data_IF_014442310872
#
_entry.id   IF_014442310872
#
_cell.length_a   1.000
_cell.length_b   1.000
_cell.length_c   1.000
_cell.angle_alpha   90.00
_cell.angle_beta   90.00
_cell.angle_gamma   90.00
#
_symmetry.space_group_name_H-M   'P 1'
#
loop_
_entity.id
_entity.type
_entity.pdbx_description
1 polymer ?
#
# COMPACT_ATOMS: atom_id res chain seq x y z
N UNK A 1 21.90 -55.80 -41.18
CA UNK A 1 22.39 -54.56 -41.10
C UNK A 1 22.07 -53.40 -41.70
N UNK A 2 21.67 -52.30 -40.89
CA UNK A 2 20.93 -51.02 -40.96
C UNK A 2 20.89 -50.69 -39.58
N UNK A 3 21.62 -49.57 -38.65
CA UNK A 3 21.59 -48.66 -37.61
C UNK A 3 20.73 -48.04 -37.66
N UNK A 4 19.95 -47.19 -37.28
CA UNK A 4 19.02 -46.23 -37.12
C UNK A 4 19.35 -45.82 -35.27
N UNK A 5 20.85 -45.23 -35.81
CA UNK A 5 20.79 -44.29 -34.13
C UNK A 5 19.88 -43.16 -34.21
N UNK A 6 18.85 -43.05 -33.31
CA UNK A 6 18.16 -41.84 -32.80
C UNK A 6 18.91 -41.08 -31.80
N UNK A 7 18.91 -39.82 -32.32
CA UNK A 7 19.71 -38.80 -31.53
C UNK A 7 18.90 -38.42 -30.43
N UNK A 8 19.02 -38.44 -29.28
CA UNK A 8 18.36 -37.79 -27.96
C UNK A 8 18.84 -36.97 -28.07
N UNK A 9 18.17 -36.02 -28.66
CA UNK A 9 18.48 -34.70 -27.90
C UNK A 9 18.32 -33.87 -26.60
N UNK A 10 19.80 -34.11 -25.57
CA UNK A 10 19.12 -33.71 -24.33
C UNK A 10 18.31 -31.99 -24.28
N UNK A 11 17.20 -31.74 -24.19
CA UNK A 11 16.71 -30.67 -23.60
C UNK A 11 16.95 -30.41 -22.59
N UNK A 12 18.31 -29.58 -22.36
CA UNK A 12 18.70 -28.97 -20.99
C UNK A 12 17.58 -27.52 -20.34
N UNK A 13 16.48 -28.12 -19.43
CA UNK A 13 15.64 -27.21 -18.83
C UNK A 13 16.56 -26.17 -18.08
N UNK A 14 16.42 -24.84 -19.03
CA UNK A 14 16.71 -23.75 -18.46
C UNK A 14 15.91 -23.60 -17.12
N UNK A 15 16.72 -23.60 -15.87
CA UNK A 15 16.06 -23.75 -14.57
C UNK A 15 15.25 -22.04 -14.60
N UNK A 16 13.98 -22.28 -14.70
CA UNK A 16 13.34 -20.58 -14.49
C UNK A 16 14.01 -20.20 -12.90
N UNK A 17 14.82 -19.53 -13.32
CA UNK A 17 15.17 -18.85 -11.59
C UNK A 17 14.44 -17.84 -11.37
N UNK A 18 13.56 -18.25 -10.31
CA UNK A 18 12.81 -17.94 -9.27
C UNK A 18 13.12 -16.63 -8.91
N UNK A 19 14.28 -16.30 -8.51
CA UNK A 19 15.21 -15.02 -8.10
C UNK A 19 15.49 -13.64 -8.91
N UNK A 20 14.80 -12.60 -8.58
CA UNK A 20 15.25 -11.17 -9.20
C UNK A 20 16.53 -11.45 -9.24
N UNK A 21 17.16 -10.65 -10.40
CA UNK A 21 18.85 -10.47 -9.80
C UNK A 21 18.75 -9.14 -8.99
N UNK A 22 19.91 -8.99 -8.35
CA UNK A 22 20.36 -8.03 -7.84
C UNK A 22 19.87 -6.42 -8.03
N UNK A 23 20.26 -6.47 -9.79
CA UNK A 23 19.46 -4.43 -9.82
C UNK A 23 18.29 -4.66 -10.17
N UNK A 24 17.72 -5.36 -10.68
CA UNK A 24 16.32 -5.34 -10.74
C UNK A 24 15.21 -5.73 -9.08
N UNK A 25 16.57 -6.84 -8.01
CA UNK A 25 15.72 -6.15 -6.59
C UNK A 25 15.63 -4.59 -6.32
N UNK A 26 17.04 -3.94 -6.41
CA UNK A 26 17.68 -2.95 -5.73
C UNK A 26 16.37 -1.24 -6.03
N UNK A 27 15.89 -1.82 -7.46
CA UNK A 27 14.95 -0.93 -8.17
C UNK A 27 13.23 -0.59 -7.43
N UNK A 28 12.93 -2.11 -7.23
CA UNK A 28 11.98 -2.36 -5.92
C UNK A 28 11.94 -1.35 -4.99
N UNK A 29 11.07 -0.31 -4.79
CA UNK A 29 10.60 0.89 -4.07
C UNK A 29 11.56 1.74 -3.42
N UNK A 30 12.90 2.16 -4.29
CA UNK A 30 13.80 3.27 -4.55
C UNK A 30 13.50 3.98 -5.87
N UNK A 31 13.05 3.51 -6.92
CA UNK A 31 12.73 4.24 -8.15
C UNK A 31 11.43 4.83 -8.05
N UNK A 32 11.02 5.91 -8.06
CA UNK A 32 9.96 6.75 -8.60
C UNK A 32 9.20 6.59 -9.85
N UNK A 33 8.33 5.25 -9.95
CA UNK A 33 7.61 5.30 -11.49
C UNK A 33 6.67 5.95 -11.48
N UNK A 34 5.94 6.78 -10.90
CA UNK A 34 4.65 7.13 -9.87
C UNK A 34 4.55 8.38 -11.77
N UNK A 35 3.20 7.98 -12.84
CA UNK A 35 2.93 8.88 -13.69
C UNK A 35 2.06 9.49 -13.72
N UNK A 36 1.79 11.30 -14.12
CA UNK A 36 1.08 11.96 -13.81
C UNK A 36 -0.18 11.57 -14.87
N UNK A 37 -1.44 12.02 -14.17
CA UNK A 37 -2.81 10.49 -15.43
C UNK A 37 -2.85 11.67 -16.26
N UNK A 38 -2.81 10.98 -17.55
CA UNK A 38 -3.36 12.12 -18.80
C UNK A 38 -4.15 12.92 -18.70
N UNK A 39 -5.43 12.84 -18.29
CA UNK A 39 -6.78 13.61 -17.69
C UNK A 39 -6.35 14.72 -17.50
N UNK A 40 -5.40 14.85 -16.68
CA UNK A 40 -4.49 16.48 -15.50
C UNK A 40 -4.69 17.45 -16.51
N UNK A 41 -3.67 16.70 -17.89
CA UNK A 41 -3.95 18.12 -18.80
C UNK A 41 -5.03 18.61 -19.66
N UNK A 42 -6.24 18.04 -19.48
CA UNK A 42 -7.86 18.76 -19.67
C UNK A 42 -8.74 18.99 -18.61
N UNK A 43 -7.79 19.40 -17.45
CA UNK A 43 -7.89 20.19 -16.26
C UNK A 43 -7.33 22.02 -16.12
N UNK A 44 -7.77 22.72 -15.28
CA UNK A 44 -7.53 24.04 -15.39
C UNK A 44 -6.04 23.80 -13.79
N UNK A 45 -5.14 22.78 -13.96
CA UNK A 45 -4.07 22.06 -12.94
C UNK A 45 -3.33 22.07 -13.65
N UNK A 46 -1.77 22.61 -13.13
CA UNK A 46 -1.05 22.32 -14.12
C UNK A 46 -0.03 20.63 -13.61
N UNK A 47 -0.09 20.18 -14.82
CA UNK A 47 0.68 18.52 -14.41
C UNK A 47 1.76 18.78 -13.95
N UNK A 48 2.63 19.73 -13.61
CA UNK A 48 4.01 19.30 -13.38
C UNK A 48 3.57 19.74 -11.61
N UNK A 49 2.28 20.66 -11.18
CA UNK A 49 2.13 20.47 -9.96
C UNK A 49 1.04 20.07 -9.04
N UNK A 50 0.28 19.03 -9.46
CA UNK A 50 -0.51 18.85 -9.43
C UNK A 50 -0.32 17.49 -7.79
N UNK A 51 -1.53 17.66 -7.16
CA UNK A 51 -1.32 16.79 -6.10
C UNK A 51 -2.41 16.06 -5.61
N UNK A 52 -3.33 14.96 -5.08
CA UNK A 52 -4.26 14.46 -4.93
C UNK A 52 -4.36 14.17 -3.76
N UNK A 53 -5.61 15.17 -3.23
CA UNK A 53 -5.59 15.14 -1.77
C UNK A 53 -7.10 14.73 -1.41
N UNK A 54 -7.31 13.33 -0.84
CA UNK A 54 -8.40 12.56 0.44
C UNK A 54 -8.35 13.72 1.69
N UNK A 55 -7.44 14.13 1.79
CA UNK A 55 -7.60 15.23 3.89
C UNK A 55 -8.57 16.48 3.30
N UNK A 56 -9.20 16.88 2.46
CA UNK A 56 -9.64 18.16 2.06
C UNK A 56 -11.03 18.04 3.01
N UNK A 57 -10.55 18.60 4.47
CA UNK A 57 -11.79 18.79 5.15
C UNK A 57 -13.33 18.61 4.91
N UNK A 58 -14.20 17.93 5.30
CA UNK A 58 -15.62 17.69 5.14
C UNK A 58 -15.65 17.06 3.70
N UNK A 59 -14.77 16.96 2.79
CA UNK A 59 -15.48 17.05 1.16
C UNK A 59 -15.05 14.47 0.88
N UNK A 60 -16.25 14.56 0.72
CA UNK A 60 -16.22 13.39 -0.27
C UNK A 60 -15.32 13.08 -1.00
N UNK A 61 -14.70 11.68 -1.83
CA UNK A 61 -13.54 11.76 -2.65
C UNK A 61 -12.64 12.22 -2.65
N UNK A 62 -11.90 12.24 -3.60
CA UNK A 62 -10.80 12.99 -3.99
C UNK A 62 -10.90 14.63 -4.31
N UNK A 63 -9.97 15.21 -3.88
CA UNK A 63 -9.74 16.87 -4.75
C UNK A 63 -8.23 16.64 -5.27
N UNK A 64 -8.10 17.61 -6.88
CA UNK A 64 -6.90 18.03 -6.86
C UNK A 64 -6.84 18.99 -6.98
N UNK A 65 -5.55 19.51 -6.50
CA UNK A 65 -4.60 20.69 -6.23
C UNK A 65 -3.66 20.84 -6.89
N UNK A 66 -3.16 22.38 -7.17
CA UNK A 66 -2.31 22.63 -7.73
C UNK A 66 -1.00 23.31 -6.75
N UNK A 67 0.20 23.02 -6.64
CA UNK A 67 1.08 23.50 -5.49
C UNK A 67 1.37 24.54 -5.69
N UNK A 68 0.96 25.18 -4.52
CA UNK A 68 1.54 26.70 -4.84
C UNK A 68 0.40 27.49 -5.38
N UNK A 69 -0.61 27.03 -5.63
CA UNK A 69 -1.55 27.70 -5.76
C UNK A 69 -3.13 27.78 -4.99
N UNK A 70 -3.81 28.23 -5.00
CA UNK A 70 -5.29 27.94 -4.50
C UNK A 70 -5.97 27.11 -5.60
N UNK A 71 -5.79 26.73 -7.16
CA UNK A 71 -6.67 26.29 -7.77
C UNK A 71 -7.05 24.74 -7.25
N UNK A 72 -8.00 24.28 -7.54
CA UNK A 72 -8.21 22.96 -7.04
C UNK A 72 -9.44 22.44 -8.17
N UNK A 73 -9.77 21.07 -9.04
CA UNK A 73 -10.15 20.45 -9.11
C UNK A 73 -10.99 19.22 -9.21
N UNK A 74 -11.86 19.40 -9.57
CA UNK A 74 -12.95 17.38 -9.22
C UNK A 74 -13.68 16.82 -10.15
N UNK A 75 -13.36 15.54 -10.29
CA UNK A 75 -14.41 15.05 -11.43
C UNK A 75 -15.78 14.71 -10.24
N UNK A 76 -16.84 14.82 -11.44
CA UNK A 76 -18.31 14.90 -11.14
C UNK A 76 -18.24 13.02 -10.10
N UNK A 77 -17.91 12.16 -10.86
CA UNK A 77 -18.08 11.12 -10.52
C UNK A 77 -17.02 10.75 -8.83
N UNK A 78 -16.85 11.79 -8.30
CA UNK A 78 -15.74 11.88 -6.78
C UNK A 78 -16.66 11.95 -5.75
N UNK A 79 -17.73 12.47 -5.96
CA UNK A 79 -18.97 12.75 -4.91
C UNK A 79 -19.48 11.65 -4.71
N UNK A 80 -19.66 10.81 -5.52
CA UNK A 80 -20.67 9.33 -5.69
C UNK A 80 -19.76 8.27 -4.66
N UNK A 81 -18.87 8.59 -3.89
CA UNK A 81 -18.15 7.95 -3.23
C UNK A 81 -17.81 8.39 -1.67
N UNK A 82 -17.83 7.73 -0.74
CA UNK A 82 -17.33 8.12 1.14
C UNK A 82 -16.18 8.76 0.74
N UNK A 83 -15.56 8.82 2.07
CA UNK A 83 -14.36 9.87 2.35
C UNK A 83 -12.88 8.31 2.43
N UNK A 84 -11.74 8.63 1.70
CA UNK A 84 -10.85 7.86 1.42
C UNK A 84 -9.55 7.95 2.37
N UNK A 85 -9.30 6.98 2.81
CA UNK A 85 -8.00 7.20 3.87
C UNK A 85 -6.35 7.08 2.91
N UNK A 86 -6.65 6.14 2.10
CA UNK A 86 -5.34 5.75 1.34
C UNK A 86 -5.39 5.57 0.16
N UNK A 87 -4.44 6.57 -0.68
CA UNK A 87 -4.08 6.87 -2.26
C UNK A 87 -2.84 6.37 -2.74
N UNK A 88 -2.41 5.84 -3.89
CA UNK A 88 -1.67 5.36 -4.18
C UNK A 88 -1.85 5.52 -6.02
N UNK A 89 -0.58 5.64 -6.51
CA UNK A 89 -0.42 6.13 -8.16
C UNK A 89 0.69 5.09 -8.49
N UNK A 90 -0.10 4.59 -10.04
CA UNK A 90 0.83 3.86 -10.62
C UNK A 90 1.74 4.13 -11.95
N UNK A 91 2.17 3.26 -12.44
CA UNK A 91 3.42 3.82 -13.64
C UNK A 91 2.08 4.29 -14.69
N UNK A 92 1.27 3.88 -14.86
CA UNK A 92 0.65 4.25 -15.90
C UNK A 92 -0.38 5.61 -15.64
N UNK A 93 -0.19 6.38 -14.44
CA UNK A 93 -1.19 7.55 -14.06
C UNK A 93 -1.91 6.76 -13.11
N UNK A 94 -2.60 5.49 -13.05
CA UNK A 94 -3.92 5.75 -12.26
C UNK A 94 -3.37 5.70 -10.71
N UNK A 95 -5.11 6.36 -10.09
CA UNK A 95 -4.75 6.44 -8.94
C UNK A 95 -5.68 5.41 -7.98
N UNK A 96 -4.82 4.62 -7.14
CA UNK A 96 -5.67 3.86 -6.14
C UNK A 96 -6.02 4.14 -4.75
N UNK A 97 -7.42 4.04 -4.52
CA UNK A 97 -8.00 4.78 -3.21
C UNK A 97 -8.80 3.57 -2.58
N UNK A 98 -8.25 3.36 -1.19
CA UNK A 98 -9.09 2.67 -0.19
C UNK A 98 -10.15 3.54 0.81
N UNK A 99 -11.31 3.20 1.07
CA UNK A 99 -12.08 3.94 1.80
C UNK A 99 -12.14 3.85 3.15
N UNK A 100 -12.39 5.07 4.18
CA UNK A 100 -11.69 5.48 5.59
C UNK A 100 -13.12 5.43 6.15
N UNK A 101 -13.47 5.32 6.92
CA UNK A 101 -14.57 5.91 7.97
C UNK A 101 -14.04 7.03 8.68
N UNK A 102 -14.97 8.19 8.87
CA UNK A 102 -14.34 9.48 9.01
C UNK A 102 -15.51 10.45 10.66
N UNK A 103 -16.79 10.26 10.52
CA UNK A 103 -17.50 10.59 11.36
C UNK A 103 -18.37 9.77 11.69
N UNK A 104 -19.26 9.18 10.96
CA UNK A 104 -20.32 7.88 11.32
C UNK A 104 -20.26 7.20 10.07
N UNK A 105 -20.47 5.71 10.86
CA UNK A 105 -20.42 4.56 9.69
C UNK A 105 -21.75 4.43 8.88
N UNK A 106 -22.33 5.78 8.96
CA UNK A 106 -23.62 5.82 7.91
C UNK A 106 -23.00 6.11 6.44
N UNK A 107 -22.41 6.84 5.89
CA UNK A 107 -21.83 7.16 4.63
C UNK A 107 -20.50 6.02 4.45
N UNK A 108 -21.25 4.65 4.05
CA UNK A 108 -20.44 3.54 3.59
C UNK A 108 -20.72 3.34 2.31
N UNK A 109 -19.22 3.70 1.71
CA UNK A 109 -19.01 3.18 0.00
C UNK A 109 -20.16 1.78 -0.35
N UNK A 110 -20.73 2.35 -1.62
CA UNK A 110 -22.02 1.34 -1.82
C UNK A 110 -21.20 -0.06 -2.06
N UNK A 111 -20.21 -0.23 -2.15
CA UNK A 111 -18.91 -1.70 -2.49
C UNK A 111 -18.13 -1.70 -0.74
N UNK A 112 -18.92 -1.23 0.11
CA UNK A 112 -18.01 -1.26 1.40
C UNK A 112 -16.60 -1.01 1.97
N UNK A 113 -15.69 -0.89 2.94
CA UNK A 113 -14.46 -0.90 3.26
C UNK A 113 -13.60 -1.99 2.77
N UNK A 114 -13.69 -2.71 2.20
CA UNK A 114 -13.08 -3.61 1.88
C UNK A 114 -12.68 -3.54 0.36
N UNK A 115 -12.67 -2.78 -0.69
CA UNK A 115 -12.36 -2.32 -1.46
C UNK A 115 -11.79 -1.77 -2.05
N UNK A 116 -11.10 -1.82 -2.64
CA UNK A 116 -10.35 -0.63 -3.76
C UNK A 116 -11.09 0.12 -5.27
N UNK A 117 -10.79 1.07 -4.78
CA UNK A 117 -11.19 1.74 -5.67
C UNK A 117 -10.39 2.72 -6.83
N UNK A 118 -10.34 2.45 -7.90
CA UNK A 118 -9.61 3.31 -8.76
C UNK A 118 -10.22 4.52 -9.78
N UNK A 119 -8.86 5.51 -9.75
CA UNK A 119 -9.27 6.84 -10.81
C UNK A 119 -8.55 6.39 -12.63
N UNK A 120 -9.39 6.83 -13.19
CA UNK A 120 -8.81 5.92 -14.47
C UNK A 120 -7.95 7.28 -15.06
N UNK A 121 -6.82 6.96 -15.60
CA UNK A 121 -5.74 7.77 -16.05
C UNK A 121 -6.40 8.60 -17.32
N UNK A 122 -7.13 8.07 -17.86
CA UNK A 122 -7.42 9.00 -19.68
C UNK A 122 -8.69 9.91 -19.25
N UNK A 123 -10.05 9.16 -18.65
CA UNK A 123 -11.37 9.68 -18.17
C UNK A 123 -11.06 11.01 -17.42
N UNK A 124 -10.20 10.75 -15.89
CA UNK A 124 -10.59 11.10 -14.34
C UNK A 124 -11.47 10.66 -13.81
N UNK A 125 -12.11 9.22 -14.07
CA UNK A 125 -13.59 8.52 -13.60
C UNK A 125 -12.84 7.60 -12.31
N UNK A 126 -13.63 7.88 -11.30
CA UNK A 126 -13.37 6.84 -9.98
C UNK A 126 -14.61 5.84 -10.05
N UNK A 127 -14.29 4.87 -10.13
CA UNK A 127 -14.88 3.52 -10.64
C UNK A 127 -14.31 2.40 -9.35
N UNK A 128 -15.39 1.54 -9.08
CA UNK A 128 -14.58 0.25 -8.36
C UNK A 128 -13.58 -0.34 -9.07
N UNK A 129 -12.80 -0.59 -8.18
CA UNK A 129 -11.75 -1.26 -9.45
C UNK A 129 -12.19 -2.98 -8.61
N UNK A 130 -12.09 -3.42 -7.28
CA UNK A 130 -12.04 -4.66 -6.85
C UNK A 130 -12.68 -4.87 -5.18
N UNK A 131 -13.25 -5.66 -5.38
CA UNK A 131 -13.83 -5.52 -3.94
C UNK A 131 -13.32 -7.28 -3.28
N UNK A 132 -12.45 -6.87 -1.75
CA UNK A 132 -11.78 -8.12 -1.85
C UNK A 132 -12.51 -9.14 -0.43
N UNK A 133 -13.80 -8.86 -0.38
CA UNK A 133 -14.83 -9.27 0.67
C UNK A 133 -15.30 -10.63 0.20
N UNK A 134 -14.70 -11.97 1.39
CA UNK A 134 -15.21 -13.27 1.15
C UNK A 134 -16.69 -13.37 1.72
N UNK A 135 -17.68 -14.02 2.05
CA UNK A 135 -19.26 -13.90 2.29
C UNK A 135 -19.58 -13.85 3.74
N UNK A 136 -17.91 -13.69 4.47
CA UNK A 136 -18.00 -13.23 5.78
C UNK A 136 -18.94 -11.92 6.65
N UNK A 137 -19.71 -11.96 7.46
CA UNK A 137 -20.92 -10.37 7.51
C UNK A 137 -19.61 -9.55 8.15
N UNK A 138 -19.63 -8.67 8.15
CA UNK A 138 -18.92 -7.00 8.90
C UNK A 138 -19.30 -7.27 10.32
N UNK A 139 -18.01 -7.00 11.19
CA UNK A 139 -17.93 -6.69 12.46
C UNK A 139 -18.59 -5.54 12.57
N UNK A 140 -19.72 -4.95 13.66
CA UNK A 140 -20.39 -3.63 13.58
C UNK A 140 -18.91 -2.98 14.88
N UNK A 141 -18.08 -3.74 15.72
CA UNK A 141 -17.11 -3.28 16.30
C UNK A 141 -16.09 -2.78 15.47
N UNK A 142 -15.72 -3.31 14.44
CA UNK A 142 -14.59 -2.73 13.52
C UNK A 142 -15.05 -1.65 12.04
N UNK A 143 -14.50 -0.31 12.11
CA UNK A 143 -15.62 -0.08 11.27
C UNK A 143 -14.53 0.10 9.85
N UNK A 144 -13.33 -0.28 10.13
CA UNK A 144 -12.06 -0.10 9.38
C UNK A 144 -12.22 -1.68 7.95
N UNK A 145 -11.43 -1.17 7.05
CA UNK A 145 -11.03 -2.27 6.42
C UNK A 145 -9.95 -2.40 5.84
N UNK A 146 -9.65 -1.72 4.16
CA UNK A 146 -8.48 -1.46 3.95
C UNK A 146 -7.78 -0.55 4.72
N UNK A 147 -6.37 -0.82 4.97
CA UNK A 147 -5.93 0.29 5.60
C UNK A 147 -4.42 0.82 5.59
N UNK A 148 -4.21 0.04 4.23
CA UNK A 148 -3.11 0.76 3.86
C UNK A 148 -2.54 -0.12 2.14
N UNK A 149 -1.95 0.49 1.11
CA UNK A 149 -2.24 0.35 -0.20
C UNK A 149 -0.83 0.85 -0.66
N UNK A 150 -0.15 -0.31 -1.68
CA UNK A 150 1.23 -0.29 -2.00
C UNK A 150 1.27 -0.55 -3.62
N UNK A 151 1.95 0.65 -4.64
CA UNK A 151 1.89 -0.06 -5.81
C UNK A 151 3.72 -0.40 -6.28
N UNK A 152 3.87 -2.05 -6.20
CA UNK A 152 4.85 -2.31 -7.01
C UNK A 152 5.15 -2.18 -8.70
N UNK A 153 6.12 -1.23 -8.81
CA UNK A 153 6.45 -1.15 -10.33
C UNK A 153 7.05 -2.07 -11.00
N UNK A 154 7.89 -2.20 -9.79
CA UNK A 154 8.30 -3.57 -10.57
C UNK A 154 8.00 -5.07 -11.44
N UNK A 155 6.56 -5.45 -10.47
CA UNK A 155 5.77 -6.40 -10.95
C UNK A 155 4.65 -6.07 -11.17
N UNK A 156 3.91 -4.89 -11.31
CA UNK A 156 2.72 -4.28 -11.04
C UNK A 156 2.15 -5.13 -10.66
N UNK A 157 1.75 -5.16 -9.06
CA UNK A 157 1.30 -5.50 -7.89
C UNK A 157 0.96 -4.39 -7.05
N UNK A 158 -0.62 -4.54 -6.98
CA UNK A 158 -0.83 -3.63 -5.83
C UNK A 158 -0.93 -4.46 -4.76
N UNK A 159 -0.65 -4.07 -3.53
CA UNK A 159 -0.10 -5.00 -2.07
C UNK A 159 -1.70 -4.21 -1.12
N UNK A 160 -2.27 -4.51 -0.81
CA UNK A 160 -3.38 -4.22 0.34
C UNK A 160 -3.17 -4.52 1.83
N UNK A 161 -3.40 -4.27 2.77
CA UNK A 161 -3.61 -4.36 3.96
C UNK A 161 -4.72 -4.04 4.45
N UNK A 162 -5.68 -4.92 5.02
CA UNK A 162 -7.19 -5.29 5.58
C UNK A 162 -6.69 -5.59 6.85
N UNK A 163 -7.92 -4.90 7.49
CA UNK A 163 -8.23 -5.73 8.98
C UNK A 163 -9.86 -5.78 8.86
N UNK A 164 -10.69 -5.74 7.84
CA UNK A 164 -11.58 -6.02 7.88
C UNK A 164 -13.04 -7.26 8.80
N UNK A 165 -12.00 -8.26 9.20
CA UNK A 165 -12.48 -9.17 9.77
C UNK A 165 -12.07 -9.19 10.98
N UNK A 166 -11.12 -8.24 11.15
CA UNK A 166 -10.52 -8.22 12.66
C UNK A 166 -11.73 -7.37 13.83
N UNK A 167 -11.21 -8.03 15.31
CA UNK A 167 -11.79 -7.18 16.04
C UNK A 167 -11.15 -7.04 17.15
N UNK A 168 -11.58 -5.93 18.42
CA UNK A 168 -10.62 -6.03 19.84
C UNK A 168 -9.55 -7.20 20.37
N UNK A 169 -10.20 -8.52 19.59
CA UNK A 169 -9.77 -10.11 20.39
C UNK A 169 -9.21 -10.38 19.45
N UNK A 170 -9.34 -10.53 18.59
CA UNK A 170 -9.46 -11.77 17.04
C UNK A 170 -8.78 -10.79 16.50
N UNK A 171 -7.10 -11.26 16.14
CA UNK A 171 -6.95 -10.61 14.59
C UNK A 171 -7.17 -11.42 13.54
N UNK A 172 -6.99 -11.11 12.79
CA UNK A 172 -8.04 -11.50 11.22
C UNK A 172 -7.72 -11.02 10.30
N UNK A 173 -6.98 -10.02 9.96
CA UNK A 173 -6.68 -9.10 8.93
C UNK A 173 -5.61 -10.09 7.84
N UNK A 174 -5.44 -9.79 6.35
CA UNK A 174 -5.36 -10.04 5.36
C UNK A 174 -4.43 -9.10 4.68
N UNK A 175 -2.99 -9.91 4.36
CA UNK A 175 -2.21 -8.91 3.15
C UNK A 175 -2.79 -9.32 1.71
N UNK A 176 -3.19 -8.90 1.28
CA UNK A 176 -3.24 -9.13 -0.55
C UNK A 176 -2.22 -8.59 -0.86
N UNK A 177 -2.23 -9.34 -2.50
CA UNK A 177 -1.23 -9.03 -3.34
C UNK A 177 -2.07 -9.41 -4.74
N UNK A 178 -2.30 -8.00 -5.42
CA UNK A 178 -3.62 -8.12 -6.88
C UNK A 178 -2.65 -7.49 -7.75
N UNK A 179 -2.81 -8.25 -9.19
CA UNK A 179 -2.27 -8.02 -10.56
C UNK A 179 -3.78 -6.95 -10.76
N UNK A 180 -2.72 -5.87 -11.25
CA UNK A 180 -3.45 -4.69 -12.01
C UNK A 180 -3.92 -4.92 -13.12
N UNK A 181 -3.33 -5.59 -13.73
CA UNK A 181 -3.83 -5.75 -15.44
C UNK A 181 -5.36 -6.88 -14.84
N UNK A 182 -5.65 -7.85 -14.56
CA UNK A 182 -6.24 -8.87 -14.53
C UNK A 182 -7.49 -8.54 -13.38
N UNK A 183 -6.75 -7.69 -12.27
CA UNK A 183 -7.80 -7.43 -11.21
C UNK A 183 -8.28 -8.33 -10.78
N UNK A 184 -6.98 -9.59 -10.50
CA UNK A 184 -7.27 -10.97 -9.65
C UNK A 184 -6.83 -10.57 -8.19
N UNK A 185 -7.27 -11.11 -7.42
CA UNK A 185 -6.21 -11.61 -5.97
C UNK A 185 -5.32 -12.65 -6.82
N UNK A 186 -3.67 -12.51 -6.59
CA UNK A 186 -2.84 -13.23 -6.84
C UNK A 186 -2.48 -14.49 -5.53
N UNK A 187 -2.46 -14.00 -4.60
CA UNK A 187 -1.84 -14.46 -3.11
C UNK A 187 -2.86 -13.64 -2.15
N UNK A 188 -2.48 -14.10 -1.14
CA UNK A 188 -3.02 -13.44 0.30
C UNK A 188 -2.66 -14.23 1.60
N UNK A 189 -2.11 -13.63 2.65
CA UNK A 189 -1.31 -13.66 4.04
C UNK A 189 -2.17 -13.81 4.94
N UNK A 190 -3.29 -14.29 5.45
CA UNK A 190 -3.70 -14.12 6.93
C UNK A 190 -3.30 -14.07 8.08
N UNK A 191 -4.13 -13.50 8.89
CA UNK A 191 -4.21 -13.38 10.57
C UNK A 191 -3.16 -12.39 10.93
N UNK A 192 -2.81 -11.66 10.37
CA UNK A 192 -1.82 -10.42 10.54
C UNK A 192 -2.96 -9.00 10.31
N UNK A 193 -3.35 -8.32 11.42
CA UNK A 193 -3.37 -6.79 11.65
C UNK A 193 -2.38 -5.84 10.98
N UNK A 194 -2.24 -5.41 9.56
CA UNK A 194 -1.34 -4.74 9.03
C UNK A 194 -1.92 -3.21 9.13
N UNK A 195 -1.08 -2.26 8.83
CA UNK A 195 -1.10 -1.10 8.48
C UNK A 195 -0.72 -0.54 7.31
N UNK A 196 0.24 0.31 7.58
CA UNK A 196 0.55 1.19 6.10
C UNK A 196 1.73 0.19 5.45
N UNK A 197 1.80 -0.46 4.14
CA UNK A 197 2.97 -0.92 3.86
C UNK A 197 3.58 -0.18 2.17
N UNK A 198 4.60 -1.03 2.17
CA UNK A 198 5.44 -0.81 1.32
C UNK A 198 6.45 -1.90 0.74
N UNK A 199 6.53 -2.02 -0.63
CA UNK A 199 7.44 -2.61 -1.22
C UNK A 199 8.64 -2.73 -1.10
N UNK A 200 9.90 -3.16 -0.87
CA UNK A 200 11.16 -2.48 -0.86
C UNK A 200 12.15 -3.54 -1.36
N UNK A 201 12.86 -3.39 -1.89
CA UNK A 201 14.25 -4.10 -2.38
C UNK A 201 15.73 -3.64 -1.84
N UNK A 202 15.55 -2.36 -1.30
CA UNK A 202 16.78 -1.59 -0.72
C UNK A 202 18.05 -2.61 0.00
N UNK A 203 17.33 -3.62 0.89
CA UNK A 203 18.46 -4.29 1.55
C UNK A 203 18.96 -5.52 0.80
N UNK A 204 18.54 -5.73 -0.73
CA UNK A 204 18.98 -6.90 -1.22
C UNK A 204 17.66 -8.04 -1.63
N UNK A 205 16.88 -7.89 -0.45
CA UNK A 205 15.72 -9.06 -0.65
C UNK A 205 14.38 -7.88 -1.20
N UNK A 206 13.73 -8.60 -2.14
CA UNK A 206 12.42 -7.62 -2.72
C UNK A 206 11.42 -8.18 -1.02
N UNK A 207 11.36 -7.12 -0.69
CA UNK A 207 9.82 -7.28 0.75
C UNK A 207 8.80 -6.28 0.86
N UNK A 208 7.96 -7.06 1.11
CA UNK A 208 6.50 -5.86 1.40
C UNK A 208 6.74 -5.39 3.27
N UNK A 209 7.37 -4.55 3.70
CA UNK A 209 7.23 -3.83 4.85
C UNK A 209 5.94 -3.23 5.22
N UNK A 210 5.29 -3.91 6.62
CA UNK A 210 4.23 -3.18 6.84
C UNK A 210 4.15 -3.15 8.64
N UNK A 211 3.29 -1.94 8.97
CA UNK A 211 3.01 -1.73 10.06
C UNK A 211 1.84 -3.11 11.25
N UNK A 212 2.46 -3.06 12.14
CA UNK A 212 1.85 -3.87 12.67
C UNK A 212 0.48 -2.78 13.57
N UNK A 213 -1.09 -2.96 13.32
CA UNK A 213 -2.16 -2.04 14.09
C UNK A 213 -2.01 -2.84 15.57
N UNK A 214 -1.88 -3.52 15.80
CA UNK A 214 -1.48 -4.23 17.58
C UNK A 214 -0.42 -3.87 18.16
N UNK A 215 1.11 -3.94 17.81
CA UNK A 215 2.13 -3.18 18.45
C UNK A 215 3.01 -1.74 17.22
N UNK A 216 3.88 -1.59 17.78
CA UNK A 216 4.57 -0.42 17.22
C UNK A 216 5.67 -1.25 16.29
N UNK A 217 5.60 -2.12 16.35
CA UNK A 217 6.36 -3.19 15.33
C UNK A 217 6.33 -2.87 13.86
N UNK A 218 7.47 -2.93 13.22
CA UNK A 218 7.58 -2.46 12.08
C UNK A 218 7.51 -4.16 10.96
N UNK A 219 7.19 -5.34 10.44
CA UNK A 219 7.76 -6.21 10.08
C UNK A 219 7.73 -6.46 8.73
N UNK A 220 7.94 -7.59 8.30
CA UNK A 220 8.23 -7.42 6.62
C UNK A 220 7.80 -8.79 6.06
N UNK A 221 7.80 -9.29 4.99
CA UNK A 221 7.39 -10.53 4.14
C UNK A 221 8.26 -10.87 3.15
N UNK A 222 8.80 -11.85 2.71
CA UNK A 222 10.25 -11.48 1.78
C UNK A 222 8.76 -12.09 -0.02
N UNK A 223 8.64 -10.82 -0.70
CA UNK A 223 8.13 -11.26 -2.23
C UNK A 223 9.25 -12.04 -3.25
N UNK A 224 7.96 -12.58 -3.65
CA UNK A 224 8.45 -14.09 -4.92
C UNK A 224 8.58 -12.56 -6.08
N UNK A 225 9.48 -12.84 -7.40
CA UNK A 225 9.70 -12.17 -8.18
C UNK A 225 8.04 -11.56 -8.83
N UNK A 226 7.21 -12.81 -8.66
CA UNK A 226 5.59 -12.48 -9.60
C UNK A 226 4.88 -11.48 -8.39
N UNK A 227 5.76 -10.99 -7.27
CA UNK A 227 4.92 -10.58 -5.92
C UNK A 227 3.88 -11.48 -5.11
N UNK A 228 4.10 -12.75 -4.96
CA UNK A 228 3.83 -13.56 -4.23
C UNK A 228 4.38 -13.43 -2.84
N UNK A 229 3.66 -13.71 -2.30
CA UNK A 229 4.32 -13.95 -0.23
C UNK A 229 5.12 -15.24 -0.07
N UNK A 230 5.81 -15.00 0.54
CA UNK A 230 7.31 -16.21 0.63
C UNK A 230 7.15 -15.84 2.22
N UNK A 231 7.19 -17.35 2.71
CA UNK A 231 7.55 -17.99 3.98
C UNK A 231 6.94 -17.09 4.93
N UNK A 232 7.68 -16.37 6.38
CA UNK A 232 7.06 -16.05 7.26
C UNK A 232 7.51 -14.52 7.80
N UNK A 233 6.49 -13.48 7.86
CA UNK A 233 6.89 -12.44 8.40
C UNK A 233 7.90 -11.88 9.37
N UNK A 234 9.36 -11.60 9.09
CA UNK A 234 9.95 -10.93 10.11
C UNK A 234 10.25 -9.61 11.19
N UNK A 235 10.08 -9.52 12.08
CA UNK A 235 10.16 -8.10 12.90
C UNK A 235 11.52 -7.80 12.34
N UNK A 236 11.34 -6.21 11.89
CA UNK A 236 12.44 -5.34 11.52
C UNK A 236 12.97 -4.50 12.35
N UNK A 237 12.44 -3.63 12.95
CA UNK A 237 12.19 -2.77 14.20
C UNK A 237 11.06 -2.14 15.01
N UNK A 238 10.90 -1.62 15.78
CA UNK A 238 9.77 -1.49 16.56
C UNK A 238 9.73 0.69 16.81
N UNK A 239 8.71 1.08 16.70
CA UNK A 239 8.59 2.51 17.05
C UNK A 239 7.89 2.40 18.64
N UNK A 240 8.15 1.92 19.12
CA UNK A 240 7.95 1.73 20.80
C UNK A 240 8.88 2.76 21.16
N UNK A 241 8.56 3.32 22.38
CA UNK A 241 9.38 4.33 22.73
C UNK A 241 9.92 5.48 22.19
N UNK A 242 9.95 5.90 20.77
CA UNK A 242 10.48 6.48 19.51
C UNK A 242 9.95 7.83 19.97
N UNK A 243 8.79 7.88 19.79
CA UNK A 243 7.64 8.97 19.70
C UNK A 243 7.57 9.68 20.79
N UNK A 244 6.78 10.42 20.99
CA UNK A 244 6.13 11.35 21.70
C UNK A 244 5.38 10.60 22.65
N UNK A 245 4.37 9.98 22.28
CA UNK A 245 3.33 8.95 22.67
C UNK A 245 4.24 7.35 23.11
N UNK A 246 4.99 6.94 22.33
CA UNK A 246 6.00 6.09 23.09
C UNK A 246 4.92 4.76 22.07
N UNK A 247 4.43 4.61 21.61
CA UNK A 247 2.91 3.65 20.91
C UNK A 247 2.82 3.57 19.10
N UNK A 248 3.48 4.83 18.83
CA UNK A 248 2.62 4.84 17.39
C UNK A 248 2.79 3.42 16.93
N UNK A 249 1.83 3.05 15.80
CA UNK A 249 1.22 2.11 15.02
C UNK A 249 1.86 3.02 13.29
N UNK A 250 3.02 1.97 12.42
CA UNK A 250 2.87 2.61 11.37
C UNK A 250 2.37 2.98 10.40
N UNK A 251 2.16 3.69 10.14
CA UNK A 251 0.38 4.32 9.13
C UNK A 251 0.89 4.41 7.78
N UNK A 252 2.67 5.28 7.66
CA UNK A 252 2.74 5.16 6.16
C UNK A 252 4.27 4.90 6.16
N UNK A 253 4.84 3.59 4.86
CA UNK A 253 5.97 3.48 5.00
C UNK A 253 6.56 3.45 3.88
N UNK A 254 7.48 4.50 3.67
CA UNK A 254 8.32 5.09 2.10
C UNK A 254 9.71 5.31 2.40
N UNK A 255 10.29 4.95 1.12
CA UNK A 255 12.18 5.15 1.23
C UNK A 255 12.06 6.20 0.36
N UNK A 256 12.72 6.88 0.91
CA UNK A 256 13.49 8.43 -0.03
C UNK A 256 14.98 8.64 0.86
N UNK A 257 15.48 9.33 -0.37
CA UNK A 257 17.04 9.42 0.36
C UNK A 257 18.32 8.93 0.90
N UNK A 258 18.00 7.30 0.36
CA UNK A 258 18.53 6.37 0.97
C UNK A 258 17.73 5.92 2.32
N UNK A 259 16.80 6.62 2.96
CA UNK A 259 16.18 6.20 4.54
C UNK A 259 14.59 5.67 4.23
N UNK A 260 14.40 4.70 5.75
CA UNK A 260 13.33 4.54 5.20
C UNK A 260 12.53 5.28 6.39
N UNK A 261 11.19 5.95 5.92
CA UNK A 261 10.56 6.96 6.42
C UNK A 261 9.37 6.70 6.73
N UNK A 262 9.30 6.33 8.07
CA UNK A 262 7.83 5.94 8.78
C UNK A 262 6.88 6.79 8.87
N UNK A 263 5.56 6.98 8.73
CA UNK A 263 4.69 8.20 9.83
C UNK A 263 4.18 7.15 10.56
N UNK A 264 4.14 7.37 12.15
CA UNK A 264 3.32 7.33 12.81
C UNK A 264 2.29 7.89 13.17
N UNK A 265 1.18 6.93 14.09
CA UNK A 265 0.73 7.84 14.30
C UNK A 265 -0.29 6.77 16.06
N UNK A 266 -1.23 6.95 16.60
CA UNK A 266 -1.99 6.55 17.38
C UNK A 266 -2.77 6.09 16.99
N UNK A 267 -3.80 4.69 16.90
CA UNK A 267 -4.47 3.72 16.59
C UNK A 267 -4.78 2.77 17.07
N UNK A 268 -6.33 2.46 17.08
CA UNK A 268 -7.06 1.25 17.51
C UNK A 268 -7.99 1.02 16.48
N UNK A 269 -8.44 0.10 16.80
CA UNK A 269 -9.67 -0.62 15.90
C UNK A 269 -11.20 -0.08 16.22
N UNK A 270 -11.03 0.95 16.97
CA UNK A 270 -12.90 1.58 17.42
C UNK A 270 -12.44 3.07 16.77
N UNK A 271 -13.79 3.29 16.20
CA UNK A 271 -14.48 4.80 15.58
C UNK A 271 -13.97 5.37 16.84
N UNK A 272 -12.66 6.00 17.04
CA UNK A 272 -12.63 7.20 18.06
C UNK A 272 -12.37 8.53 17.16
N UNK A 273 -13.34 9.41 17.03
CA UNK A 273 -13.19 10.53 16.14
C UNK A 273 -11.96 11.49 17.11
N UNK A 274 -10.76 11.38 16.59
CA UNK A 274 -9.79 12.14 17.15
C UNK A 274 -9.92 13.79 16.26
N UNK A 275 -9.65 14.42 17.66
CA UNK A 275 -10.08 16.16 17.64
C UNK A 275 -9.29 16.34 16.95
N UNK A 276 -7.92 16.46 16.77
CA UNK A 276 -6.30 16.53 16.41
C UNK A 276 -5.78 15.38 16.02
N UNK A 277 -5.38 14.86 14.36
CA UNK A 277 -4.46 13.51 14.19
C UNK A 277 -3.32 14.07 14.42
N UNK A 278 -2.28 13.78 15.34
CA UNK A 278 -1.02 14.27 15.26
C UNK A 278 -0.44 12.84 14.84
N UNK A 279 0.73 13.49 13.84
CA UNK A 279 1.06 12.31 13.48
C UNK A 279 2.57 12.68 13.74
N UNK A 280 3.81 11.24 13.33
CA UNK A 280 5.14 11.42 13.73
C UNK A 280 5.80 10.87 12.70
N UNK A 281 7.01 11.57 11.94
CA UNK A 281 7.61 11.02 10.99
C UNK A 281 9.17 10.74 11.78
N UNK A 282 9.84 9.08 11.67
CA UNK A 282 10.60 8.98 12.33
C UNK A 282 11.01 8.03 10.93
N UNK A 283 12.84 8.15 10.93
CA UNK A 283 13.82 8.02 9.72
C UNK A 283 14.71 7.12 10.51
N UNK A 284 14.84 5.86 9.40
CA UNK A 284 15.23 4.61 9.63
C UNK A 284 16.94 4.32 8.26
N UNK A 285 18.06 4.33 8.22
CA UNK A 285 18.98 3.71 8.06
C UNK A 285 19.23 2.12 8.44
N UNK A 286 19.42 2.20 6.85
CA UNK A 286 19.57 0.42 6.88
C UNK A 286 21.60 0.62 6.84
N UNK A 287 21.87 -0.57 7.94
CA UNK A 287 22.84 -1.09 8.05
C UNK A 287 23.39 -2.67 7.37
N UNK A 288 23.69 -2.46 6.48
CA UNK A 288 24.62 -3.94 5.79
C UNK A 288 25.10 -4.63 6.72
N UNK A 289 26.01 -4.50 7.76
CA UNK A 289 26.48 -4.92 8.48
C UNK A 289 26.11 -6.15 9.53
N UNK A 290 24.88 -5.69 10.29
CA UNK A 290 24.39 -6.26 11.42
C UNK A 290 22.59 -6.65 10.33
N UNK A 291 22.57 -6.26 9.05
CA UNK A 291 21.05 -6.34 7.97
C UNK A 291 19.88 -5.90 8.98
N UNK A 292 19.85 -4.66 10.00
CA UNK A 292 19.34 -4.08 10.51
C UNK A 292 18.82 -2.55 9.75
N UNK A 293 18.09 -2.07 10.52
CA UNK A 293 17.39 -0.78 10.17
C UNK A 293 17.60 0.06 11.43
N UNK A 294 18.17 1.16 11.58
CA UNK A 294 18.58 1.89 12.69
C UNK A 294 17.97 3.66 12.87
N UNK A 295 17.49 3.60 13.81
CA UNK A 295 16.45 4.53 13.73
C UNK A 295 17.71 5.84 13.96
N UNK A 296 17.35 7.12 13.44
CA UNK A 296 18.20 8.14 13.18
C UNK A 296 17.45 9.37 13.86
N UNK A 297 16.17 10.09 13.80
CA UNK A 297 15.46 10.91 14.16
C UNK A 297 13.73 10.93 14.17
N UNK A 298 13.15 11.40 14.90
CA UNK A 298 11.69 11.99 14.78
C UNK A 298 11.19 13.16 14.73
N UNK A 299 10.65 13.68 14.13
CA UNK A 299 9.76 14.75 13.51
C UNK A 299 8.42 14.62 13.82
N UNK A 300 7.76 16.02 14.39
CA UNK A 300 6.25 16.00 14.44
C UNK A 300 5.86 15.80 12.71
#
# INVERSE_FOLDING_TARGET
MKFWKLYIILCLLAGCSTKLDKSEILKVGTIDCKSVPAFVKKTPINPKKVAFSTSQNRQKGVTLLEYGSSKSWKHPSYNQFGYFGQIETANDGRIFLAPTPIINATSEPESGYNSIYSIDPNSGELSLFIRLSEKKAYDPNNPYGILGISFDCSSNILYATSVYYSNKENEAGILYAIDVQTREVLDTYKGIDAFGCYALGYTGEKRLYFGSTRTSNVRSIELSRKGKFIGKPRNEFSLDLLGPRGDDKAKKIVFKNNKLIVTGYEFMNTLIAPTDVQETRYSFQYQASNKTWDYIQSQP
#
